data_IF_814918583396
#
_entry.id   IF_814918583396
#
_cell.length_a   1.000
_cell.length_b   1.000
_cell.length_c   1.000
_cell.angle_alpha   90.00
_cell.angle_beta   90.00
_cell.angle_gamma   90.00
#
_symmetry.space_group_name_H-M   'P 1'
#
loop_
_entity.id
_entity.type
_entity.pdbx_description
1 polymer ?
#
# COMPACT_ATOMS: atom_id res chain seq x y z
N UNK A 1 -2.46 6.56 -2.49
CA UNK A 1 -3.63 6.04 -3.19
C UNK A 1 -3.83 6.28 -4.96
N UNK A 2 -3.44 7.38 -5.52
CA UNK A 2 -3.53 7.46 -6.63
C UNK A 2 -2.31 6.52 -7.95
N UNK A 3 -1.16 6.79 -6.99
CA UNK A 3 0.05 5.81 -7.42
C UNK A 3 -0.53 4.46 -7.87
N UNK A 4 -1.02 3.77 -6.66
CA UNK A 4 -1.54 2.52 -6.77
C UNK A 4 -2.70 2.16 -7.98
N UNK A 5 -3.69 2.88 -8.11
CA UNK A 5 -4.77 2.90 -9.04
C UNK A 5 -4.15 3.00 -10.21
N UNK A 6 -3.05 3.81 -10.76
CA UNK A 6 -2.09 3.46 -11.69
C UNK A 6 -1.92 2.25 -12.08
N UNK A 7 -1.00 1.66 -11.16
CA UNK A 7 -0.66 0.17 -11.26
C UNK A 7 -1.54 -0.75 -11.86
N UNK A 8 -2.89 -0.61 -11.01
CA UNK A 8 -4.16 -1.35 -11.29
C UNK A 8 -4.53 -0.86 -12.97
N UNK A 9 -4.80 0.24 -13.43
CA UNK A 9 -5.25 0.42 -14.72
C UNK A 9 -3.87 0.05 -15.75
N UNK A 10 -2.72 -0.35 -15.73
CA UNK A 10 -1.83 -0.32 -16.10
C UNK A 10 -1.65 -2.00 -16.65
N UNK A 11 -2.29 -2.37 -15.38
CA UNK A 11 -1.99 -4.42 -15.85
C UNK A 11 -3.88 -4.79 -16.55
N UNK A 12 -4.45 -3.96 -16.46
CA UNK A 12 -5.81 -4.03 -16.51
C UNK A 12 -6.15 -3.33 -18.44
N UNK A 13 -5.46 -2.51 -18.96
CA UNK A 13 -5.65 -1.63 -20.18
C UNK A 13 -4.99 -2.75 -21.05
N UNK A 14 -3.95 -3.58 -20.69
CA UNK A 14 -3.80 -4.61 -21.96
C UNK A 14 -5.06 -5.46 -22.02
N UNK A 15 -5.36 -5.98 -21.21
CA UNK A 15 -6.74 -6.84 -21.14
C UNK A 15 -8.02 -6.26 -20.71
N UNK A 16 -8.45 -6.35 -22.11
CA UNK A 16 -9.88 -5.31 -22.12
C UNK A 16 -11.38 -6.65 -21.70
N UNK A 17 -10.98 -8.04 -21.77
CA UNK A 17 -11.68 -9.40 -21.52
C UNK A 17 -10.90 -9.95 -20.85
N UNK A 18 -11.59 -10.48 -19.56
CA UNK A 18 -10.98 -11.43 -18.41
C UNK A 18 -12.60 -12.90 -18.91
N UNK A 19 -11.53 -14.28 -18.92
CA UNK A 19 -12.31 -15.58 -18.71
C UNK A 19 -13.11 -16.13 -17.72
N UNK A 20 -12.99 -15.58 -16.62
CA UNK A 20 -14.05 -15.17 -15.21
C UNK A 20 -13.33 -14.06 -14.21
N UNK A 21 -14.21 -13.98 -13.29
CA UNK A 21 -13.75 -12.93 -12.47
C UNK A 21 -12.74 -13.34 -11.75
N UNK A 22 -11.85 -14.58 -11.31
CA UNK A 22 -11.00 -15.13 -10.40
C UNK A 22 -10.16 -15.08 -11.30
N UNK A 23 -10.05 -14.46 -13.06
CA UNK A 23 -9.08 -14.55 -13.44
C UNK A 23 -8.96 -12.83 -13.65
N UNK A 24 -9.58 -11.97 -13.19
CA UNK A 24 -9.16 -10.52 -13.06
C UNK A 24 -8.40 -10.41 -12.00
N UNK A 25 -9.30 -11.04 -10.92
CA UNK A 25 -8.88 -11.21 -9.37
C UNK A 25 -7.26 -11.33 -9.16
N UNK A 26 -6.58 -13.00 -9.70
CA UNK A 26 -5.74 -12.98 -9.76
C UNK A 26 -4.92 -11.91 -10.05
N UNK A 27 -4.99 -11.13 -11.20
CA UNK A 27 -4.14 -10.32 -11.76
C UNK A 27 -4.38 -8.96 -11.05
N UNK A 28 -5.12 -8.47 -10.63
CA UNK A 28 -4.97 -7.45 -9.38
C UNK A 28 -4.22 -7.79 -8.39
N UNK A 29 -4.15 -9.01 -7.64
CA UNK A 29 -3.43 -9.35 -6.57
C UNK A 29 -2.18 -9.37 -7.28
N UNK A 30 -2.06 -10.06 -8.06
CA UNK A 30 -0.18 -10.42 -8.88
C UNK A 30 0.19 -8.71 -8.89
N UNK A 31 -0.60 -8.02 -9.08
CA UNK A 31 -0.29 -6.01 -9.67
C UNK A 31 -0.31 -5.82 -8.10
N UNK A 32 -1.05 -5.95 -6.80
CA UNK A 32 -0.71 -5.61 -5.58
C UNK A 32 0.04 -6.13 -5.01
N UNK A 33 0.63 -7.20 -4.97
CA UNK A 33 2.12 -7.89 -4.83
C UNK A 33 3.18 -7.46 -4.86
N UNK A 34 3.25 -7.20 -6.61
CA UNK A 34 4.09 -6.33 -7.44
C UNK A 34 4.81 -4.70 -6.87
N UNK A 35 3.57 -4.33 -6.45
CA UNK A 35 3.36 -2.85 -6.06
C UNK A 35 3.94 -2.76 -4.53
N UNK A 36 3.37 -3.78 -3.82
CA UNK A 36 3.96 -4.03 -2.47
C UNK A 36 5.27 -3.97 -2.41
N UNK A 37 5.88 -5.10 -3.16
CA UNK A 37 7.63 -5.31 -3.14
C UNK A 37 8.24 -4.15 -3.45
N UNK A 38 7.74 -3.10 -3.94
CA UNK A 38 8.67 -1.85 -4.15
C UNK A 38 7.89 -0.74 -3.07
N UNK A 39 7.62 -0.94 -2.51
CA UNK A 39 7.05 -0.13 -1.11
C UNK A 39 7.71 -0.55 0.04
N UNK A 40 9.19 -0.53 -0.01
CA UNK A 40 10.32 -0.58 0.70
C UNK A 40 10.41 0.91 1.66
N UNK A 41 10.79 1.91 0.94
CA UNK A 41 11.04 3.27 1.20
C UNK A 41 10.14 3.41 2.56
N UNK A 42 10.90 4.08 3.80
CA UNK A 42 10.32 4.18 4.59
C UNK A 42 9.63 5.46 4.93
N UNK A 43 9.06 6.49 5.59
CA UNK A 43 8.34 7.48 5.51
C UNK A 43 9.61 8.35 5.76
N UNK A 44 9.78 9.69 4.98
CA UNK A 44 10.41 10.61 5.90
C UNK A 44 10.27 11.53 6.91
N UNK A 45 10.45 11.35 7.66
CA UNK A 45 10.36 12.21 8.72
C UNK A 45 9.37 11.20 9.71
N UNK A 46 9.34 10.18 9.75
CA UNK A 46 8.11 9.00 10.06
C UNK A 46 8.78 9.18 11.94
N UNK A 47 9.79 9.36 12.13
CA UNK A 47 10.06 9.98 13.80
C UNK A 47 9.36 10.68 14.54
N UNK A 48 9.36 11.83 14.20
CA UNK A 48 9.00 13.41 14.36
C UNK A 48 6.87 12.72 14.05
N UNK A 49 6.74 12.19 13.67
CA UNK A 49 4.94 12.14 13.25
C UNK A 49 4.81 11.01 14.14
N UNK A 50 5.58 9.96 14.62
CA UNK A 50 5.65 8.80 15.48
C UNK A 50 5.07 9.57 16.88
N UNK A 51 6.39 10.44 17.27
CA UNK A 51 6.46 11.50 18.71
C UNK A 51 5.18 12.33 18.91
N UNK A 52 4.91 12.96 17.76
CA UNK A 52 3.27 13.59 18.18
C UNK A 52 2.35 13.08 18.11
N UNK A 53 2.12 11.48 17.43
CA UNK A 53 0.72 10.64 17.43
C UNK A 53 1.15 10.05 18.79
N UNK A 54 2.15 9.86 19.42
CA UNK A 54 2.49 9.50 20.81
C UNK A 54 1.34 10.69 21.86
N UNK A 55 2.13 11.66 21.63
CA UNK A 55 1.51 12.91 22.31
C UNK A 55 0.06 12.81 22.52
N UNK A 56 -0.85 12.81 21.12
CA UNK A 56 -2.07 12.90 21.03
C UNK A 56 -3.16 11.36 21.70
N UNK A 57 -2.10 10.36 21.47
CA UNK A 57 -2.36 9.58 21.92
C UNK A 57 -1.92 8.21 22.53
N UNK A 58 -1.61 9.24 23.35
CA UNK A 58 -0.50 8.57 25.11
C UNK A 58 -0.86 6.93 25.14
N UNK A 59 -2.45 6.66 25.03
CA UNK A 59 -3.06 4.75 25.64
C UNK A 59 -2.63 4.26 24.76
N UNK A 60 -2.63 4.60 23.63
CA UNK A 60 -2.89 3.99 22.03
C UNK A 60 -1.76 4.00 20.92
N UNK A 61 -1.19 4.46 21.38
CA UNK A 61 0.28 4.61 20.69
C UNK A 61 1.55 4.39 21.77
N UNK A 62 1.80 3.13 21.92
CA UNK A 62 2.78 3.39 23.00
C UNK A 62 4.25 3.15 22.61
N UNK A 63 5.52 4.04 22.17
CA UNK A 63 6.69 4.14 21.80
C UNK A 63 7.46 3.47 23.04
N UNK A 64 7.34 1.89 22.44
CA UNK A 64 8.88 1.64 23.20
C UNK A 64 10.24 1.80 22.57
N UNK A 65 10.38 2.72 22.96
CA UNK A 65 11.77 3.15 22.03
C UNK A 65 12.88 2.13 22.88
N UNK A 66 13.29 1.33 21.77
CA UNK A 66 13.98 0.26 21.56
C UNK A 66 15.65 0.88 20.99
#
# INVERSE_FOLDING_TARGET
IEGFHRQLRKVTKTKTMFPSDQALEKILYLASQNTIKKWTQRYKNWDLVINQLSIFFEERVNIHLS
#
